data_IF_873253049946
#
_entry.id   IF_873253049946
#
_cell.length_a   1.000
_cell.length_b   1.000
_cell.length_c   1.000
_cell.angle_alpha   90.00
_cell.angle_beta   90.00
_cell.angle_gamma   90.00
#
_symmetry.space_group_name_H-M   'P 1'
#
loop_
_entity.id
_entity.type
_entity.pdbx_description
1 polymer ?
#
# COMPACT_ATOMS: atom_id res chain seq x y z
N UNK A 1 -16.84 -18.82 -58.80
CA UNK A 1 -16.36 -17.42 -57.83
C UNK A 1 -16.70 -18.49 -56.32
N UNK A 2 -15.70 -18.45 -55.90
CA UNK A 2 -14.77 -19.30 -54.54
C UNK A 2 -14.82 -18.02 -53.65
N UNK A 3 -16.30 -17.74 -52.98
CA UNK A 3 -16.06 -17.09 -51.16
C UNK A 3 -15.09 -17.38 -50.55
N UNK A 4 -13.77 -16.84 -50.10
CA UNK A 4 -12.86 -17.22 -48.92
C UNK A 4 -13.55 -16.82 -47.35
N UNK A 5 -13.97 -17.71 -46.77
CA UNK A 5 -14.22 -17.34 -46.03
C UNK A 5 -13.02 -17.06 -44.65
N UNK A 6 -12.83 -15.69 -44.18
CA UNK A 6 -11.64 -15.65 -43.47
C UNK A 6 -12.24 -15.55 -41.93
N UNK A 7 -11.35 -16.43 -41.28
CA UNK A 7 -11.91 -16.75 -40.52
C UNK A 7 -10.80 -15.85 -39.22
N UNK A 8 -11.11 -14.50 -38.43
CA UNK A 8 -10.80 -13.89 -37.61
C UNK A 8 -10.43 -14.97 -36.29
N UNK A 9 -9.03 -15.35 -36.11
CA UNK A 9 -8.81 -15.71 -34.48
C UNK A 9 -8.19 -15.09 -33.47
N UNK A 10 -9.63 -14.65 -32.89
CA UNK A 10 -9.45 -13.79 -31.79
C UNK A 10 -8.81 -14.21 -30.95
N UNK A 11 -7.50 -14.70 -30.54
CA UNK A 11 -6.67 -14.46 -29.55
C UNK A 11 -7.28 -14.19 -28.44
N UNK A 12 -7.74 -15.17 -27.56
CA UNK A 12 -8.24 -14.83 -26.09
C UNK A 12 -6.92 -14.72 -25.35
N UNK A 13 -6.30 -13.49 -25.23
CA UNK A 13 -4.87 -13.26 -24.19
C UNK A 13 -5.72 -14.04 -22.73
N UNK A 14 -5.06 -15.08 -22.51
CA UNK A 14 -5.07 -15.88 -20.68
C UNK A 14 -4.37 -14.41 -20.19
N UNK A 15 -5.59 -13.60 -19.30
CA UNK A 15 -4.09 -13.14 -18.75
C UNK A 15 -3.57 -14.39 -17.51
N UNK A 16 -2.50 -14.02 -17.31
CA UNK A 16 -1.29 -15.32 -16.40
C UNK A 16 -1.31 -14.54 -14.78
N UNK A 17 -1.89 -14.41 -14.37
CA UNK A 17 -1.93 -13.70 -12.80
C UNK A 17 -0.61 -14.66 -12.24
N UNK A 18 0.28 -13.96 -11.44
CA UNK A 18 1.42 -14.25 -10.99
C UNK A 18 1.31 -13.96 -9.10
N UNK A 19 1.85 -15.03 -8.06
CA UNK A 19 1.77 -14.36 -6.59
C UNK A 19 2.73 -14.10 -7.06
N UNK A 20 3.03 -12.89 -6.01
CA UNK A 20 4.58 -12.39 -5.68
C UNK A 20 4.87 -12.33 -4.05
N UNK A 21 6.09 -12.10 -4.29
CA UNK A 21 6.32 -12.37 -2.83
C UNK A 21 7.29 -10.82 -2.29
N UNK A 22 6.78 -10.28 -1.31
CA UNK A 22 6.95 -8.67 -1.44
C UNK A 22 8.38 -9.22 -0.51
N UNK A 23 9.85 -7.92 -1.22
CA UNK A 23 11.04 -8.08 -0.07
C UNK A 23 10.48 -7.20 0.38
N UNK A 24 10.99 -7.22 1.55
CA UNK A 24 10.83 -6.56 2.78
C UNK A 24 12.10 -5.31 3.06
N UNK A 25 13.39 -6.30 2.70
CA UNK A 25 14.75 -5.29 2.72
C UNK A 25 14.34 -4.09 1.98
N UNK A 26 13.83 -4.32 0.63
CA UNK A 26 13.65 -3.55 -0.19
C UNK A 26 12.04 -2.71 -0.85
N UNK A 27 11.49 -2.96 0.64
CA UNK A 27 10.56 -2.29 0.93
C UNK A 27 10.36 -1.40 1.90
N UNK A 28 9.04 -0.69 1.60
CA UNK A 28 8.56 0.14 2.97
C UNK A 28 7.19 0.53 2.71
N UNK A 29 7.01 1.01 3.83
CA UNK A 29 5.46 1.76 3.86
C UNK A 29 5.55 3.09 4.72
N UNK A 30 5.47 3.78 4.26
CA UNK A 30 5.87 5.51 4.84
C UNK A 30 4.44 6.30 5.28
N UNK A 31 4.25 7.35 5.92
CA UNK A 31 3.20 8.10 6.42
C UNK A 31 4.19 9.55 6.56
N UNK A 32 3.55 10.35 5.98
CA UNK A 32 3.75 12.23 6.09
C UNK A 32 2.60 12.37 7.34
N UNK A 33 2.74 13.23 8.14
CA UNK A 33 1.87 14.40 8.50
C UNK A 33 2.40 15.77 8.80
N UNK A 34 1.46 16.26 8.96
CA UNK A 34 1.80 18.04 9.15
C UNK A 34 2.04 18.37 10.80
N UNK A 35 2.91 19.38 11.02
CA UNK A 35 3.35 19.22 12.50
C UNK A 35 3.09 20.79 12.33
N UNK A 36 2.32 21.11 13.58
CA UNK A 36 2.41 22.46 13.69
C UNK A 36 2.39 23.60 12.34
N UNK A 37 1.72 22.97 11.18
CA UNK A 37 1.20 23.64 9.71
C UNK A 37 2.25 23.88 9.24
N UNK A 38 3.56 23.94 9.71
CA UNK A 38 4.93 23.94 8.95
C UNK A 38 6.14 23.04 8.88
N UNK A 39 6.03 22.45 9.80
CA UNK A 39 6.85 20.91 9.38
C UNK A 39 6.10 19.10 9.09
N UNK A 40 6.88 18.76 8.74
CA UNK A 40 6.36 17.62 8.21
C UNK A 40 7.04 16.41 9.30
N UNK A 41 6.57 15.41 9.85
CA UNK A 41 6.58 14.42 10.67
C UNK A 41 7.04 13.16 9.39
N UNK A 42 7.49 12.74 8.90
CA UNK A 42 7.36 11.56 8.55
C UNK A 42 7.59 10.04 9.53
N UNK A 43 7.26 9.25 9.30
CA UNK A 43 7.36 7.35 9.84
C UNK A 43 7.10 6.61 8.84
N UNK A 44 7.66 5.51 9.40
CA UNK A 44 7.61 3.98 8.76
C UNK A 44 6.90 2.84 9.36
N UNK A 45 6.61 2.14 9.01
CA UNK A 45 6.06 1.07 9.78
C UNK A 45 7.32 -0.33 9.29
N UNK A 46 7.90 -0.33 10.24
CA UNK A 46 9.59 -1.21 10.21
C UNK A 46 8.90 -2.96 9.97
N UNK A 47 7.46 -3.25 10.22
CA UNK A 47 7.72 -4.53 9.86
C UNK A 47 5.51 -4.53 9.48
N UNK A 48 5.80 -4.91 8.30
CA UNK A 48 4.46 -5.24 7.13
C UNK A 48 4.76 -6.38 6.77
N UNK A 49 3.93 -6.84 5.94
CA UNK A 49 3.47 -8.11 5.14
C UNK A 49 2.51 -7.99 4.35
N UNK A 50 2.60 -8.44 2.87
CA UNK A 50 1.31 -8.67 2.05
C UNK A 50 0.88 -9.49 1.28
N UNK A 51 -0.23 -9.68 0.24
CA UNK A 51 0.22 -10.40 -1.06
C UNK A 51 -0.47 -9.85 -1.80
N UNK A 52 0.59 -9.98 -3.09
CA UNK A 52 0.33 -9.21 -4.33
C UNK A 52 0.29 -10.75 -5.86
N UNK A 53 -0.98 -10.23 -6.20
CA UNK A 53 -0.97 -10.93 -7.60
C UNK A 53 -1.21 -10.13 -8.04
N UNK A 54 -0.32 -10.46 -9.65
CA UNK A 54 -0.32 -9.39 -10.49
C UNK A 54 -0.07 -10.30 -12.08
N UNK A 55 -0.63 -9.52 -13.10
CA UNK A 55 -0.04 -9.76 -14.62
C UNK A 55 0.53 -9.06 -15.04
N UNK A 56 2.10 -9.59 -15.26
CA UNK A 56 3.28 -8.75 -15.45
C UNK A 56 3.27 -7.73 -16.69
N UNK A 57 2.59 -8.51 -17.74
CA UNK A 57 2.41 -8.05 -19.22
C UNK A 57 1.38 -7.07 -19.19
N UNK A 58 0.47 -7.25 -18.52
CA UNK A 58 -0.96 -6.19 -18.39
C UNK A 58 -0.63 -5.14 -17.47
N UNK A 59 0.20 -5.60 -16.64
CA UNK A 59 0.75 -4.62 -15.23
C UNK A 59 -0.84 -4.85 -14.29
N UNK A 60 -1.98 -5.62 -14.61
CA UNK A 60 -3.13 -5.87 -14.03
C UNK A 60 -2.92 -6.18 -12.52
N UNK A 61 -3.37 -5.66 -11.51
CA UNK A 61 -3.43 -5.96 -9.86
C UNK A 61 -4.55 -7.06 -9.49
N UNK A 62 -4.17 -8.02 -9.57
CA UNK A 62 -5.50 -8.72 -9.23
C UNK A 62 -5.86 -8.83 -7.43
N UNK A 63 -4.98 -9.24 -6.86
CA UNK A 63 -5.14 -8.90 -4.92
C UNK A 63 -3.90 -8.08 -4.76
N UNK A 64 -4.24 -7.12 -4.41
CA UNK A 64 -3.41 -6.41 -2.86
C UNK A 64 -4.13 -6.28 -1.81
N UNK A 65 -3.00 -7.28 -1.09
CA UNK A 65 -3.63 -7.22 0.81
C UNK A 65 -2.56 -6.83 1.19
N UNK A 66 -1.87 -5.81 2.39
CA UNK A 66 -1.33 -5.34 3.06
C UNK A 66 -1.57 -5.77 4.68
N UNK A 67 -0.74 -5.76 5.44
CA UNK A 67 -0.70 -5.62 7.01
C UNK A 67 0.66 -4.61 7.24
N UNK A 68 0.12 -4.11 8.61
CA UNK A 68 1.07 -3.27 9.45
C UNK A 68 1.58 -3.82 10.90
N UNK A 69 2.00 -3.67 11.27
CA UNK A 69 2.37 -3.82 12.96
C UNK A 69 2.47 -2.25 13.40
N UNK A 70 1.49 -2.16 14.08
CA UNK A 70 1.47 -1.05 14.78
C UNK A 70 2.49 -0.64 15.79
N UNK A 71 3.02 -1.29 16.69
CA UNK A 71 4.30 -1.40 17.28
C UNK A 71 5.35 -0.93 16.89
N UNK A 72 5.70 -1.30 15.52
CA UNK A 72 6.68 -0.69 14.78
C UNK A 72 6.76 0.22 14.24
N UNK A 73 5.98 1.08 14.41
CA UNK A 73 5.99 2.62 13.78
C UNK A 73 7.19 3.32 14.58
N UNK A 74 7.69 3.51 13.49
CA UNK A 74 9.04 4.49 13.72
C UNK A 74 9.39 5.80 12.89
N UNK A 75 9.31 7.32 13.91
CA UNK A 75 9.27 8.23 13.54
C UNK A 75 10.62 9.24 13.77
N UNK A 76 12.27 8.17 13.91
CA UNK A 76 13.40 8.54 14.60
C UNK A 76 13.09 9.49 15.54
N UNK A 77 12.27 9.03 16.43
CA UNK A 77 12.19 9.87 17.86
C UNK A 77 11.33 9.28 18.90
N UNK A 78 12.14 8.31 19.66
CA UNK A 78 11.71 7.14 20.55
C UNK A 78 10.16 7.88 21.49
N UNK A 79 10.40 9.15 21.48
CA UNK A 79 9.36 10.05 22.70
C UNK A 79 8.03 9.69 22.07
N UNK A 80 8.27 10.23 20.72
CA UNK A 80 6.97 10.35 20.01
C UNK A 80 6.05 8.96 19.40
N UNK A 81 7.62 7.88 18.92
CA UNK A 81 6.85 6.50 19.03
C UNK A 81 5.87 6.13 19.86
N UNK A 82 6.48 5.97 20.96
CA UNK A 82 5.70 5.85 22.13
C UNK A 82 4.83 5.97 22.29
N UNK A 83 4.43 7.66 22.33
CA UNK A 83 2.98 8.37 22.71
C UNK A 83 2.06 7.58 21.36
N UNK A 84 2.50 7.69 19.95
CA UNK A 84 1.85 7.19 19.09
C UNK A 84 1.24 5.43 18.88
N UNK A 85 1.87 5.04 20.05
CA UNK A 85 1.61 3.76 20.14
C UNK A 85 0.38 3.59 21.64
N UNK A 86 -0.08 4.87 22.50
CA UNK A 86 -0.99 5.12 23.57
C UNK A 86 -2.31 5.14 22.82
N UNK A 87 -3.43 4.81 23.92
CA UNK A 87 -5.12 4.93 23.35
C UNK A 87 -5.03 6.52 22.89
N UNK A 88 -4.55 7.34 22.86
CA UNK A 88 -5.03 8.78 22.28
C UNK A 88 -4.56 8.52 20.53
N UNK A 89 -3.31 7.57 20.05
CA UNK A 89 -3.56 7.63 18.88
C UNK A 89 -3.80 6.32 18.35
N UNK A 90 -2.98 5.63 18.32
CA UNK A 90 -3.16 4.22 17.77
C UNK A 90 -3.47 2.86 18.34
N UNK A 91 -3.48 2.86 19.81
CA UNK A 91 -3.90 2.23 20.81
C UNK A 91 -3.34 0.37 20.09
N UNK A 92 -2.17 0.96 20.01
CA UNK A 92 -1.39 -0.69 19.73
C UNK A 92 -1.69 -1.55 20.59
N UNK A 93 -1.68 -1.37 22.02
CA UNK A 93 -2.55 -3.06 22.50
C UNK A 93 -3.35 -3.52 22.04
N UNK A 94 -4.25 -2.75 21.84
CA UNK A 94 -5.93 -3.07 21.71
C UNK A 94 -5.90 -3.34 20.25
N UNK A 95 -5.32 -2.65 19.39
CA UNK A 95 -5.52 -2.43 17.99
C UNK A 95 -3.46 -2.45 17.25
N UNK A 96 -2.79 -3.99 17.40
CA UNK A 96 -1.68 -4.40 17.08
C UNK A 96 -1.49 -4.24 15.45
N UNK A 97 -2.54 -4.23 15.03
CA UNK A 97 -2.52 -4.53 13.68
C UNK A 97 -3.37 -3.70 12.65
N UNK A 98 -2.53 -2.86 11.63
CA UNK A 98 -3.69 -2.00 10.68
C UNK A 98 -3.32 -3.02 9.29
N UNK A 99 -4.39 -2.78 8.44
CA UNK A 99 -4.87 -3.62 7.19
C UNK A 99 -5.34 -2.73 6.07
N UNK A 100 -5.18 -3.33 4.89
CA UNK A 100 -5.63 -3.30 3.92
C UNK A 100 -6.06 -4.00 2.73
N UNK A 101 -7.00 -4.09 1.86
CA UNK A 101 -7.42 -4.78 0.66
C UNK A 101 -7.83 -4.38 -0.05
N UNK A 102 -7.57 -4.47 -1.03
CA UNK A 102 -7.85 -3.90 -2.46
C UNK A 102 -9.50 -4.76 -2.93
N UNK A 103 -9.77 -3.93 -3.25
CA UNK A 103 -11.61 -3.81 -3.45
C UNK A 103 -11.90 -4.10 -5.08
N UNK A 104 -10.89 -2.70 -5.80
CA UNK A 104 -10.40 -2.87 -7.31
C UNK A 104 -9.24 -2.34 -7.49
N UNK A 105 -8.97 -2.40 -9.05
CA UNK A 105 -7.88 -2.34 -9.31
C UNK A 105 -8.56 -1.53 -10.86
N UNK A 106 -7.89 0.00 -10.97
CA UNK A 106 -8.82 0.45 -12.26
C UNK A 106 -8.10 2.03 -12.56
N UNK A 107 -7.51 1.86 -14.00
CA UNK A 107 -6.70 2.97 -14.45
C UNK A 107 -5.83 3.89 -13.59
N UNK A 108 -4.76 3.10 -12.80
CA UNK A 108 -3.66 2.95 -12.28
C UNK A 108 -3.85 3.82 -10.99
N UNK A 109 -5.63 3.13 -10.25
CA UNK A 109 -5.67 3.31 -8.86
C UNK A 109 -6.23 1.80 -8.52
N UNK A 110 -5.40 2.06 -7.27
CA UNK A 110 -6.07 0.56 -6.41
C UNK A 110 -7.26 1.25 -5.05
N UNK A 111 -8.47 1.21 -5.46
CA UNK A 111 -9.45 0.86 -4.33
C UNK A 111 -9.42 0.02 -3.51
N UNK A 112 -9.53 0.47 -2.34
CA UNK A 112 -9.89 -0.55 -1.10
C UNK A 112 -10.34 0.00 -0.04
N UNK A 113 -10.51 -1.50 1.17
CA UNK A 113 -10.73 -0.79 2.62
C UNK A 113 -9.04 -0.76 3.56
N UNK A 114 -9.05 0.64 3.86
CA UNK A 114 -8.53 0.43 5.15
C UNK A 114 -8.62 0.14 6.31
N UNK A 115 -7.99 -0.58 7.36
CA UNK A 115 -8.44 -0.73 8.68
C UNK A 115 -7.40 -0.09 9.58
N UNK A 116 -7.83 0.58 10.41
CA UNK A 116 -6.63 1.34 11.42
C UNK A 116 -7.79 1.47 12.63
N UNK A 117 -7.30 1.23 14.05
CA UNK A 117 -7.45 0.92 15.00
C UNK A 117 -9.05 0.93 15.29
N UNK A 118 -8.75 -0.51 14.57
CA UNK A 118 -10.34 -1.64 14.68
C UNK A 118 -11.84 -0.40 13.79
N UNK A 119 -11.28 0.59 13.09
CA UNK A 119 -12.61 0.98 12.00
C UNK A 119 -12.08 0.73 10.43
N UNK A 120 -13.01 0.81 9.65
CA UNK A 120 -12.34 0.58 8.31
C UNK A 120 -13.33 1.44 7.64
N UNK A 121 -12.59 2.21 6.33
CA UNK A 121 -12.26 3.08 5.64
C UNK A 121 -11.99 2.81 3.95
N UNK A 122 -12.98 3.03 3.05
CA UNK A 122 -12.57 3.23 1.89
C UNK A 122 -11.30 4.13 0.92
N UNK A 123 -10.46 3.57 0.64
CA UNK A 123 -9.07 4.73 0.42
C UNK A 123 -9.21 4.07 -1.00
N UNK A 124 -8.24 5.20 -1.56
CA UNK A 124 -8.16 4.99 -2.88
C UNK A 124 -6.63 5.82 -2.68
N UNK A 125 -5.57 4.50 -3.81
CA UNK A 125 -3.96 5.30 -4.11
C UNK A 125 -3.70 5.15 -5.23
N UNK A 126 -2.93 6.24 -6.05
CA UNK A 126 -2.45 6.47 -6.96
C UNK A 126 -1.80 5.26 -7.14
N UNK A 127 -1.64 4.52 -8.11
CA UNK A 127 -0.41 3.25 -8.33
C UNK A 127 0.35 3.32 -9.44
N UNK A 128 1.47 3.12 -9.88
CA UNK A 128 2.24 3.16 -10.70
C UNK A 128 2.92 1.41 -10.44
N UNK A 129 3.05 0.91 -11.71
CA UNK A 129 3.42 -1.27 -11.53
C UNK A 129 4.49 -1.01 -12.87
N UNK A 130 5.56 -1.25 -12.06
CA UNK A 130 6.90 -1.56 -13.39
C UNK A 130 7.27 -2.97 -13.15
N UNK A 131 6.72 -4.11 -14.27
CA UNK A 131 6.85 -4.88 -14.65
C UNK A 131 6.60 -5.76 -15.94
N UNK A 132 7.06 -6.87 -16.45
CA UNK A 132 8.31 -7.30 -16.30
C UNK A 132 9.32 -6.63 -15.43
N UNK A 133 10.18 -6.85 -14.22
CA UNK A 133 11.66 -6.46 -14.40
C UNK A 133 12.40 -7.84 -14.32
N UNK A 134 13.85 -7.50 -14.35
CA UNK A 134 14.90 -8.80 -14.07
C UNK A 134 16.03 -8.19 -13.22
N UNK A 135 16.16 -8.97 -12.07
CA UNK A 135 17.23 -8.64 -11.48
C UNK A 135 18.49 -9.08 -12.05
N UNK A 136 19.67 -7.87 -12.23
CA UNK A 136 20.77 -8.23 -13.10
C UNK A 136 21.78 -8.88 -12.57
N UNK A 137 21.71 -9.65 -10.73
CA UNK A 137 22.55 -10.41 -10.56
C UNK A 137 22.22 -11.91 -10.58
N UNK A 138 20.70 -12.09 -10.20
CA UNK A 138 20.47 -13.51 -10.12
C UNK A 138 19.62 -13.87 -10.39
N UNK A 139 19.02 -12.82 -12.12
CA UNK A 139 17.80 -13.22 -13.29
C UNK A 139 16.34 -13.33 -12.64
N UNK A 140 15.89 -13.18 -11.39
CA UNK A 140 14.74 -13.42 -10.97
C UNK A 140 13.66 -12.43 -11.38
N UNK A 141 12.92 -12.53 -11.86
CA UNK A 141 11.32 -11.83 -12.43
C UNK A 141 11.19 -10.90 -10.98
N UNK A 142 11.07 -9.78 -11.25
CA UNK A 142 10.59 -8.89 -9.92
C UNK A 142 9.27 -8.08 -10.66
N UNK A 143 8.58 -7.03 -9.93
CA UNK A 143 7.95 -6.14 -10.07
C UNK A 143 8.07 -4.83 -9.01
N UNK A 144 8.17 -3.81 -9.13
CA UNK A 144 8.11 -2.61 -8.38
C UNK A 144 6.52 -1.97 -8.38
N UNK A 145 5.28 -2.01 -7.35
CA UNK A 145 4.69 -1.61 -7.09
C UNK A 145 4.72 -0.04 -5.91
N UNK A 146 4.30 1.18 -6.57
CA UNK A 146 4.28 2.56 -6.10
C UNK A 146 2.85 2.53 -5.81
N UNK A 147 2.27 3.28 -4.46
CA UNK A 147 1.04 3.61 -4.54
C UNK A 147 1.43 4.80 -3.65
N UNK A 148 0.49 5.77 -3.69
CA UNK A 148 0.07 6.91 -2.86
C UNK A 148 -1.18 7.36 -2.18
N UNK A 149 -1.19 7.89 -1.47
CA UNK A 149 -2.73 8.53 -1.17
C UNK A 149 -2.88 9.22 0.04
N UNK A 150 -4.18 9.62 0.48
CA UNK A 150 -4.14 10.61 1.50
C UNK A 150 -5.24 9.99 2.54
N UNK A 151 -5.48 10.12 3.96
CA UNK A 151 -6.29 9.62 4.43
C UNK A 151 -6.54 10.63 5.60
N UNK A 152 -7.67 10.99 5.76
CA UNK A 152 -7.73 11.85 7.33
C UNK A 152 -8.21 10.89 8.48
N UNK A 153 -6.86 11.12 9.50
CA UNK A 153 -6.24 10.42 10.90
C UNK A 153 -7.58 10.17 11.76
N UNK A 154 -8.32 11.36 11.40
CA UNK A 154 -9.32 11.30 12.45
C UNK A 154 -10.29 10.90 12.08
N UNK A 155 -10.92 10.07 11.04
CA UNK A 155 -12.18 9.28 10.15
C UNK A 155 -11.41 7.75 11.18
N UNK A 156 -9.89 7.69 11.28
CA UNK A 156 -9.91 6.27 12.23
C UNK A 156 -10.02 6.72 13.86
N UNK A 157 -10.13 7.85 14.84
CA UNK A 157 -10.16 8.07 15.95
C UNK A 157 -8.44 8.22 16.21
N UNK A 158 -7.79 8.63 15.41
CA UNK A 158 -6.05 8.50 15.79
C UNK A 158 -6.24 10.09 15.97
N UNK A 159 -5.55 10.31 17.54
CA UNK A 159 -5.41 11.97 18.37
C UNK A 159 -6.23 12.67 17.97
N UNK A 160 -7.61 12.36 17.99
CA UNK A 160 -8.95 13.40 17.91
C UNK A 160 -9.10 14.45 18.47
N UNK A 161 -8.52 14.37 20.17
CA UNK A 161 -8.32 15.72 21.13
C UNK A 161 -7.03 16.07 19.83
N UNK A 162 -5.87 16.25 19.16
CA UNK A 162 -5.39 16.90 19.08
C UNK A 162 -5.46 18.02 17.88
N UNK A 163 -5.55 19.41 17.51
CA UNK A 163 -6.30 20.06 16.59
C UNK A 163 -5.72 20.05 15.27
N UNK A 164 -6.00 20.64 13.81
CA UNK A 164 -5.37 20.19 12.66
C UNK A 164 -3.96 21.26 12.91
N UNK A 165 -4.17 22.05 13.53
CA UNK A 165 -3.23 23.14 13.73
C UNK A 165 -2.10 22.61 14.29
N UNK A 166 -1.92 21.64 15.35
CA UNK A 166 -0.94 20.71 16.06
C UNK A 166 -0.70 20.06 15.23
N UNK A 167 -0.88 18.80 14.63
CA UNK A 167 -1.02 17.83 14.15
C UNK A 167 -1.90 17.65 13.01
N UNK A 168 -1.82 17.86 11.79
CA UNK A 168 -2.59 17.90 10.33
C UNK A 168 -3.59 16.80 10.25
N UNK A 169 -4.51 16.78 10.16
CA UNK A 169 -5.99 15.87 9.99
C UNK A 169 -5.13 14.77 8.73
N UNK A 170 -4.90 15.38 7.72
CA UNK A 170 -4.35 14.60 6.92
C UNK A 170 -3.18 13.98 6.71
N UNK A 171 -3.45 12.56 6.52
CA UNK A 171 -1.97 12.08 6.74
C UNK A 171 -1.67 11.69 5.00
N UNK A 172 -0.41 11.73 4.50
CA UNK A 172 -0.29 11.27 3.34
C UNK A 172 0.50 9.83 3.62
N UNK A 173 0.10 8.92 2.52
CA UNK A 173 0.29 7.40 2.55
C UNK A 173 1.19 7.01 1.70
N UNK A 174 2.29 6.36 1.54
CA UNK A 174 2.69 6.23 0.36
C UNK A 174 3.85 4.88 0.45
N UNK A 175 3.50 3.95 -0.11
CA UNK A 175 3.83 2.51 -0.36
C UNK A 175 4.86 2.30 -1.43
N UNK A 176 6.02 1.61 -1.75
CA UNK A 176 7.60 0.85 -2.14
C UNK A 176 7.59 0.14 -2.37
N UNK A 177 7.12 -1.16 -2.46
CA UNK A 177 7.16 -2.68 -2.34
C UNK A 177 7.65 -3.20 -3.70
N UNK A 178 9.17 -3.72 -3.45
CA UNK A 178 9.66 -5.01 -4.52
C UNK A 178 9.30 -6.08 -4.27
N UNK A 179 8.65 -6.56 -5.45
CA UNK A 179 8.18 -8.40 -5.17
C UNK A 179 8.47 -8.91 -6.14
N UNK A 180 9.27 -10.00 -5.93
CA UNK A 180 9.30 -11.35 -6.61
C UNK A 180 8.36 -12.21 -6.95
N UNK A 181 8.25 -12.52 -8.22
CA UNK A 181 7.46 -13.74 -9.11
C UNK A 181 8.01 -15.45 -8.16
N UNK A 182 7.06 -15.81 -7.79
CA UNK A 182 6.89 -17.15 -7.35
C UNK A 182 7.42 -18.03 -8.01
#
# INVERSE_FOLDING_TARGET
>A
MKKALMFTLLGVSLAFAKPYTIDKANSSVWFEVKHFKFNETRGVFDSFDGKIDADPNTKALNIFEGKIDIKSINTRNKKRDDHLRTAEFFDAMKYPKGSFKMTKYEDGKIHGDLTLRGVTKPVVLEAKIQAPLQNPMNKKEFMVLQAEGKINRKDFGIGKTFSDAVVGDEVKIELKLEAYAQ
#
